data_IF_384528198477
#
_entry.id   IF_384528198477
#
_cell.length_a   1.000
_cell.length_b   1.000
_cell.length_c   1.000
_cell.angle_alpha   90.00
_cell.angle_beta   90.00
_cell.angle_gamma   90.00
#
_symmetry.space_group_name_H-M   'P 1'
#
loop_
_entity.id
_entity.type
_entity.pdbx_description
1 polymer ?
#
# COMPACT_ATOMS: atom_id res chain seq x y z
N UNK A 1 5.10 -18.87 -19.56
CA UNK A 1 4.42 -18.47 -18.27
C UNK A 1 5.51 -17.52 -17.80
N UNK A 2 5.59 -16.05 -18.55
CA UNK A 2 6.37 -15.01 -18.02
C UNK A 2 5.46 -14.29 -16.73
N UNK A 3 6.28 -14.48 -15.57
CA UNK A 3 5.84 -14.11 -14.16
C UNK A 3 6.28 -12.98 -14.24
N UNK A 4 5.03 -11.71 -14.05
CA UNK A 4 5.72 -10.30 -13.97
C UNK A 4 7.04 -10.13 -13.01
N UNK A 5 7.50 -9.45 -12.88
CA UNK A 5 9.04 -9.53 -11.46
C UNK A 5 8.71 -8.49 -10.85
N UNK A 6 9.07 -9.09 -9.79
CA UNK A 6 9.14 -7.86 -8.71
C UNK A 6 10.49 -6.76 -9.12
N UNK A 7 9.97 -5.37 -8.87
CA UNK A 7 10.93 -4.14 -8.77
C UNK A 7 11.85 -3.70 -7.80
N UNK A 8 10.90 -3.62 -6.39
CA UNK A 8 10.80 -2.95 -5.42
C UNK A 8 10.35 -4.04 -4.12
N UNK A 9 11.32 -3.59 -2.87
CA UNK A 9 10.31 -4.27 -1.56
C UNK A 9 10.53 -3.07 -0.54
N UNK A 10 9.69 -3.13 -0.06
CA UNK A 10 9.74 -2.38 1.60
C UNK A 10 9.61 -3.01 2.96
N UNK A 11 9.96 -2.99 3.54
CA UNK A 11 9.84 -3.99 4.73
C UNK A 11 9.76 -3.20 6.14
N UNK A 12 8.94 -3.99 6.96
CA UNK A 12 9.32 -3.12 8.55
C UNK A 12 8.70 -4.41 9.17
N UNK A 13 8.87 -3.94 11.04
CA UNK A 13 8.25 -5.04 11.76
C UNK A 13 6.98 -5.93 11.54
N UNK A 14 6.10 -5.59 10.82
CA UNK A 14 4.72 -5.69 10.77
C UNK A 14 4.34 -6.03 9.61
N UNK A 15 4.25 -5.39 8.23
CA UNK A 15 4.23 -5.90 7.11
C UNK A 15 4.98 -5.22 5.95
N UNK A 16 4.90 -6.12 4.80
CA UNK A 16 5.88 -6.11 3.66
C UNK A 16 5.06 -5.85 2.77
N UNK A 17 5.45 -4.66 1.82
CA UNK A 17 5.09 -3.81 0.43
C UNK A 17 6.54 -4.64 -0.86
N UNK A 18 5.78 -5.13 -1.99
CA UNK A 18 6.66 -4.89 -2.81
C UNK A 18 5.84 -4.28 -3.87
N UNK A 19 6.52 -3.75 -4.86
CA UNK A 19 6.05 -3.74 -6.41
C UNK A 19 6.46 -4.43 -7.46
N UNK A 20 5.29 -4.93 -8.26
CA UNK A 20 5.50 -5.53 -9.35
C UNK A 20 5.76 -4.83 -10.78
N UNK A 21 6.80 -5.50 -11.40
CA UNK A 21 6.88 -4.48 -12.75
C UNK A 21 5.13 -4.73 -13.51
N UNK A 22 4.43 -3.45 -14.05
CA UNK A 22 3.53 -4.10 -15.22
C UNK A 22 3.67 -3.21 -16.54
N UNK A 23 3.37 -4.29 -17.39
CA UNK A 23 3.45 -4.02 -18.54
C UNK A 23 2.87 -2.72 -19.28
N UNK A 24 2.00 -2.30 -18.69
CA UNK A 24 1.28 -1.27 -19.40
C UNK A 24 1.41 -0.18 -18.58
N UNK A 25 2.64 0.11 -17.80
CA UNK A 25 3.47 1.49 -17.39
C UNK A 25 4.46 1.52 -18.39
N UNK A 26 4.84 0.81 -19.15
CA UNK A 26 6.15 1.27 -19.83
C UNK A 26 7.14 1.49 -19.29
N UNK A 27 7.65 1.29 -17.67
CA UNK A 27 8.60 1.74 -16.99
C UNK A 27 8.36 0.77 -15.63
N UNK A 28 9.87 0.34 -15.82
CA UNK A 28 10.59 -0.68 -15.09
C UNK A 28 10.01 -0.68 -13.38
N UNK A 29 9.99 1.22 -13.19
CA UNK A 29 10.05 1.35 -11.35
C UNK A 29 8.95 1.93 -11.33
N UNK A 30 7.64 1.51 -12.37
CA UNK A 30 6.60 1.90 -11.74
C UNK A 30 5.31 0.77 -12.18
N UNK A 31 4.21 -0.03 -11.35
CA UNK A 31 3.61 -1.07 -11.52
C UNK A 31 2.68 -1.26 -10.30
N UNK A 32 2.17 -2.56 -10.14
CA UNK A 32 1.10 -2.89 -9.30
C UNK A 32 2.14 -2.90 -7.88
N UNK A 33 1.33 -2.52 -6.66
CA UNK A 33 1.92 -1.91 -5.73
C UNK A 33 1.36 -3.66 -4.99
N UNK A 34 1.88 -4.89 -4.05
CA UNK A 34 1.09 -5.73 -3.09
C UNK A 34 1.94 -5.62 -1.65
N UNK A 35 1.13 -6.00 -0.78
CA UNK A 35 1.54 -5.87 0.68
C UNK A 35 1.03 -7.06 1.60
N UNK A 36 1.58 -7.58 2.23
CA UNK A 36 1.09 -8.79 3.08
C UNK A 36 1.63 -8.42 4.33
N UNK A 37 1.44 -9.45 5.18
CA UNK A 37 1.90 -9.50 7.06
C UNK A 37 0.37 -8.82 7.56
N UNK A 38 0.77 -8.23 8.98
CA UNK A 38 0.02 -7.34 9.68
C UNK A 38 -1.17 -6.34 9.29
N UNK A 39 -2.42 -6.68 9.41
CA UNK A 39 -3.20 -5.63 8.79
C UNK A 39 -3.91 -4.81 9.82
N UNK A 40 -3.92 -4.94 10.68
CA UNK A 40 -4.74 -4.50 11.84
C UNK A 40 -5.31 -3.30 11.78
N UNK A 41 -4.75 -2.27 11.35
CA UNK A 41 -4.84 -0.77 11.29
C UNK A 41 -5.10 -0.68 9.73
N UNK A 42 -5.36 -1.58 8.80
CA UNK A 42 -5.26 -1.25 7.25
C UNK A 42 -3.97 -1.25 6.42
N UNK A 43 -2.21 -1.61 6.71
CA UNK A 43 -1.85 -0.99 6.61
C UNK A 43 -1.22 -1.77 5.04
N UNK A 44 -1.89 -2.98 4.53
CA UNK A 44 -1.88 -3.32 4.05
C UNK A 44 -2.96 -3.24 2.39
N UNK A 45 -3.62 -2.18 2.77
CA UNK A 45 -4.16 -1.24 1.70
C UNK A 45 -5.39 -2.14 1.04
N UNK A 46 -5.12 -3.27 1.72
CA UNK A 46 -6.43 -3.98 0.47
C UNK A 46 -8.25 -3.90 0.79
N UNK A 47 -7.97 -2.83 1.45
CA UNK A 47 -9.57 -2.71 1.51
C UNK A 47 -10.77 -3.53 1.27
N UNK A 48 -10.34 -4.44 2.41
CA UNK A 48 -11.45 -5.44 2.81
C UNK A 48 -12.60 -5.22 4.05
N UNK A 49 -13.69 -4.41 3.14
CA UNK A 49 -14.47 -3.85 4.53
C UNK A 49 -15.23 -4.70 4.89
N UNK A 50 -15.66 -5.43 4.25
CA UNK A 50 -16.78 -6.60 4.42
C UNK A 50 -16.69 -7.71 5.48
N UNK A 51 -17.01 -7.69 6.30
CA UNK A 51 -16.86 -8.56 7.90
C UNK A 51 -16.24 -9.49 8.33
N UNK A 52 -15.27 -9.96 7.21
CA UNK A 52 -14.28 -10.77 7.00
C UNK A 52 -12.90 -9.99 7.49
N UNK A 53 -12.88 -9.08 8.38
CA UNK A 53 -11.13 -8.39 8.46
C UNK A 53 -10.32 -9.38 9.23
N UNK A 54 -9.58 -9.54 8.31
CA UNK A 54 -8.54 -10.47 8.22
C UNK A 54 -7.36 -9.96 9.36
N UNK A 55 -6.52 -10.14 10.63
CA UNK A 55 -5.73 -9.54 11.11
C UNK A 55 -4.41 -9.47 10.48
N UNK A 56 -4.09 -10.50 9.68
CA UNK A 56 -3.12 -10.93 8.96
C UNK A 56 -3.33 -11.48 7.46
N UNK A 57 -2.34 -10.81 6.40
CA UNK A 57 -2.39 -11.21 5.24
C UNK A 57 -0.81 -12.36 4.92
N UNK A 58 -1.23 -13.46 4.90
CA UNK A 58 -0.47 -14.44 4.56
C UNK A 58 0.26 -14.70 3.28
N UNK A 59 -0.34 -13.93 2.39
CA UNK A 59 -0.07 -13.96 0.90
C UNK A 59 0.32 -12.15 0.45
N UNK A 60 1.01 -12.14 -0.68
CA UNK A 60 0.27 -10.63 -1.26
C UNK A 60 -0.52 -10.59 -2.04
N UNK A 61 -1.22 -9.13 -1.15
CA UNK A 61 -2.44 -8.93 -2.00
C UNK A 61 -2.14 -7.29 -2.24
N UNK A 62 -2.64 -7.41 -3.82
CA UNK A 62 -2.82 -6.41 -4.32
C UNK A 62 -3.46 -4.75 -4.01
N UNK A 63 -2.59 -3.48 -3.48
CA UNK A 63 -3.44 -2.61 -3.05
C UNK A 63 -3.73 -1.74 -4.26
N UNK A 64 -5.47 -1.35 -4.05
CA UNK A 64 -5.94 -0.90 -5.48
C UNK A 64 -5.45 -1.19 -6.83
N UNK A 65 -6.39 -2.31 -7.19
CA UNK A 65 -6.63 -2.49 -8.48
C UNK A 65 -6.61 -1.33 -9.55
N UNK A 66 -6.17 -1.64 -10.50
CA UNK A 66 -5.66 -0.78 -11.69
C UNK A 66 -5.19 0.74 -11.15
N UNK A 67 -4.55 0.98 -9.91
CA UNK A 67 -3.31 1.91 -9.48
C UNK A 67 -2.31 1.39 -9.72
N UNK A 68 -1.03 2.18 -10.01
CA UNK A 68 0.04 1.85 -10.14
C UNK A 68 0.90 2.86 -9.67
N UNK A 69 2.24 2.24 -9.16
CA UNK A 69 3.18 3.39 -7.84
C UNK A 69 4.38 3.27 -8.10
N UNK A 70 5.24 4.75 -8.30
CA UNK A 70 6.56 4.50 -8.66
C UNK A 70 7.48 4.84 -6.87
N UNK A 71 6.98 5.11 -6.37
CA UNK A 71 7.87 4.85 -5.10
C UNK A 71 6.52 4.59 -3.70
N UNK A 72 7.00 3.95 -2.39
CA UNK A 72 6.54 3.70 -1.56
C UNK A 72 7.18 3.56 -0.43
N UNK A 73 6.55 3.45 0.72
CA UNK A 73 7.52 3.14 2.36
C UNK A 73 6.58 2.65 3.36
N UNK A 74 6.63 1.85 4.00
CA UNK A 74 6.08 1.07 5.48
C UNK A 74 6.45 1.47 6.32
N UNK A 75 6.08 1.95 7.21
CA UNK A 75 6.35 1.90 8.55
C UNK A 75 5.07 1.19 9.60
N UNK A 76 5.56 1.04 10.81
CA UNK A 76 5.42 -0.06 11.34
C UNK A 76 3.56 -0.42 11.27
N UNK A 77 2.44 0.75 11.42
CA UNK A 77 1.27 0.18 11.20
C UNK A 77 0.93 1.59 10.33
N UNK A 78 1.74 1.83 9.19
CA UNK A 78 1.25 2.57 8.05
C UNK A 78 2.02 2.43 6.73
N UNK A 79 1.13 2.94 5.60
CA UNK A 79 2.41 2.45 4.37
C UNK A 79 2.15 3.99 3.91
N UNK A 80 2.78 4.08 3.17
CA UNK A 80 2.80 5.72 1.79
C UNK A 80 3.14 5.05 0.66
N UNK A 81 2.59 5.76 -0.52
CA UNK A 81 3.26 5.86 -2.27
C UNK A 81 2.74 6.66 -2.94
N UNK A 82 3.54 7.02 -3.80
CA UNK A 82 3.60 7.62 -4.59
C UNK A 82 3.34 7.39 -6.13
N UNK A 83 1.56 7.37 -6.16
CA UNK A 83 1.39 7.33 -7.73
C UNK A 83 1.79 7.24 -8.82
N UNK A 84 1.90 6.81 -9.76
CA UNK A 84 2.63 7.08 -11.15
C UNK A 84 2.23 7.91 -11.80
N UNK A 85 0.50 8.06 -12.42
CA UNK A 85 -0.06 8.88 -13.08
C UNK A 85 0.09 10.44 -12.83
N UNK A 86 0.30 10.38 -11.59
CA UNK A 86 -0.25 12.30 -11.10
C UNK A 86 0.79 12.82 -10.35
N UNK A 87 2.03 11.73 -9.53
CA UNK A 87 2.66 12.15 -8.56
C UNK A 87 1.95 12.55 -7.15
N UNK A 88 0.66 12.06 -6.94
CA UNK A 88 0.34 12.31 -5.70
C UNK A 88 0.42 11.52 -4.96
N UNK A 89 0.82 12.14 -3.38
CA UNK A 89 1.42 11.26 -2.16
C UNK A 89 0.20 10.95 -1.55
N UNK A 90 0.01 9.47 -1.10
CA UNK A 90 -1.19 8.49 -0.67
C UNK A 90 -0.43 7.84 0.53
N UNK A 91 -1.57 7.45 1.72
CA UNK A 91 -1.18 7.20 2.94
C UNK A 91 -2.30 6.03 3.05
N UNK A 92 -1.87 5.19 3.87
CA UNK A 92 -3.04 4.51 4.58
C UNK A 92 -2.49 3.58 6.09
N UNK A 93 -3.35 2.88 6.64
CA UNK A 93 -2.75 2.43 7.56
C UNK A 93 -3.59 2.93 9.22
N UNK A 94 -2.57 2.66 10.42
CA UNK A 94 -3.28 3.66 11.44
C UNK A 94 -2.74 5.04 11.13
N UNK A 95 -3.61 5.75 11.76
CA UNK A 95 -3.86 7.47 12.02
C UNK A 95 -3.76 7.84 13.44
N UNK A 96 -3.62 6.98 14.45
CA UNK A 96 -4.18 7.55 15.54
C UNK A 96 -3.20 9.12 16.15
N UNK A 97 -2.09 9.22 16.07
CA UNK A 97 -1.11 10.40 15.99
C UNK A 97 -1.11 11.36 14.99
N UNK A 98 -1.40 11.00 13.60
CA UNK A 98 -2.21 11.80 12.64
C UNK A 98 -0.68 11.55 11.67
N UNK A 99 -0.05 10.03 11.61
CA UNK A 99 1.32 9.79 10.61
C UNK A 99 0.46 9.69 9.17
N UNK A 100 -1.09 10.01 9.09
CA UNK A 100 -1.08 9.93 7.40
C UNK A 100 -1.28 11.11 6.89
N UNK A 101 -1.16 12.30 7.63
CA UNK A 101 -1.16 13.58 6.86
C UNK A 101 -2.78 14.39 6.67
N UNK A 102 -3.59 13.72 6.94
CA UNK A 102 -4.77 13.57 6.13
C UNK A 102 -5.73 14.54 7.22
N UNK A 103 -5.44 15.70 7.62
CA UNK A 103 -6.11 16.84 8.81
C UNK A 103 -6.51 16.16 9.79
N UNK A 104 -6.45 14.75 9.91
CA UNK A 104 -7.57 14.44 11.37
C UNK A 104 -6.07 13.43 11.95
N UNK A 105 -6.82 13.06 13.18
CA UNK A 105 -6.02 12.08 14.13
C UNK A 105 -6.62 10.62 14.46
N UNK A 106 -6.66 9.81 15.17
CA UNK A 106 -7.52 9.20 15.87
C UNK A 106 -8.50 7.80 15.06
N UNK A 107 -7.78 8.17 14.08
CA UNK A 107 -8.65 7.50 12.94
C UNK A 107 -7.96 5.94 12.49
N UNK A 108 -8.44 5.30 11.41
CA UNK A 108 -7.94 4.18 10.44
C UNK A 108 -7.67 4.80 9.19
N UNK A 109 -7.11 4.21 8.22
CA UNK A 109 -7.51 4.32 6.81
C UNK A 109 -7.23 2.42 6.04
N UNK A 110 -8.36 2.12 5.81
CA UNK A 110 -8.22 0.52 5.11
C UNK A 110 -8.03 0.69 3.88
N UNK A 111 -7.95 1.46 2.97
CA UNK A 111 -7.50 2.04 1.64
C UNK A 111 -6.72 2.95 1.52
N UNK A 112 -5.71 3.43 0.53
CA UNK A 112 -4.93 4.74 0.18
C UNK A 112 -5.91 5.47 0.52
N UNK A 113 -5.30 7.03 0.73
CA UNK A 113 -5.93 8.25 1.07
C UNK A 113 -4.99 9.31 0.50
N UNK A 114 -5.40 10.02 -0.27
CA UNK A 114 -4.32 11.21 -1.19
C UNK A 114 -4.22 12.42 0.39
N UNK A 115 -3.08 12.82 0.30
CA UNK A 115 -2.54 13.50 1.00
C UNK A 115 -2.99 15.11 0.32
N UNK A 116 -3.13 16.21 1.06
CA UNK A 116 -3.31 17.69 0.47
C UNK A 116 -2.36 18.16 -0.03
#
# INVERSE_FOLDING_TARGET
NQTTPWSAVSINSYHTCARKIDSNTGAIDEGSLWCWGKSDYGQTGSGQYNINFTPSQNIPNQVLTGTYWKNFATGNDSTCAIKAVDNTLWCWGKNFIGQLGINNAWSTSQIPVILP
#
